data_IF_341723995133
#
_entry.id   IF_341723995133
#
_cell.length_a   1.000
_cell.length_b   1.000
_cell.length_c   1.000
_cell.angle_alpha   90.00
_cell.angle_beta   90.00
_cell.angle_gamma   90.00
#
_symmetry.space_group_name_H-M   'P 1'
#
loop_
_entity.id
_entity.type
_entity.pdbx_description
1 polymer ?
#
# COMPACT_ATOMS: atom_id res chain seq x y z
N UNK A 1 -20.08 0.44 2.43
CA UNK A 1 -19.50 -0.93 2.87
C UNK A 1 -20.86 -1.73 2.31
N UNK A 2 -20.82 -2.53 0.77
CA UNK A 2 -21.77 -3.42 0.49
C UNK A 2 -21.71 -4.27 1.21
N UNK A 3 -22.99 -4.96 1.83
CA UNK A 3 -23.07 -6.08 2.16
C UNK A 3 -23.88 -7.20 1.59
N UNK A 4 -23.62 -8.87 1.30
CA UNK A 4 -24.92 -9.63 0.79
C UNK A 4 -26.19 -9.82 1.48
N UNK A 5 -26.75 -8.85 2.44
CA UNK A 5 -27.67 -9.16 3.33
C UNK A 5 -28.90 -9.28 2.24
N UNK A 6 -28.92 -8.63 1.24
CA UNK A 6 -30.13 -8.32 -0.07
C UNK A 6 -30.15 -9.55 -1.03
N UNK A 7 -28.84 -9.89 -1.39
CA UNK A 7 -28.74 -11.37 -1.94
C UNK A 7 -29.35 -12.10 -1.47
N UNK A 8 -28.80 -12.53 -0.51
CA UNK A 8 -28.81 -13.83 0.87
C UNK A 8 -30.29 -13.93 0.39
N UNK A 9 -30.96 -12.91 1.45
CA UNK A 9 -32.27 -12.71 1.79
C UNK A 9 -33.16 -13.71 0.29
N UNK A 10 -32.63 -12.64 -1.18
CA UNK A 10 -33.72 -12.73 -2.27
C UNK A 10 -33.38 -14.87 -3.01
N UNK A 11 -32.29 -15.04 -2.48
CA UNK A 11 -31.88 -16.77 -2.65
C UNK A 11 -32.38 -17.56 -1.67
N UNK A 12 -32.87 -16.83 -0.62
CA UNK A 12 -33.67 -17.15 0.78
C UNK A 12 -35.14 -17.30 0.49
N UNK A 13 -35.71 -16.97 -0.88
CA UNK A 13 -37.05 -16.51 -1.43
C UNK A 13 -37.70 -15.79 -0.38
N UNK A 14 -37.19 -15.03 0.57
CA UNK A 14 -37.88 -14.07 1.86
C UNK A 14 -38.32 -12.57 1.53
N UNK A 15 -39.17 -11.85 1.67
CA UNK A 15 -39.33 -10.69 1.42
C UNK A 15 -38.71 -10.23 3.07
N UNK A 16 -38.66 -8.57 2.40
CA UNK A 16 -38.24 -7.27 3.85
C UNK A 16 -39.09 -7.67 5.63
N UNK A 17 -39.98 -7.88 4.90
CA UNK A 17 -41.22 -8.48 6.11
C UNK A 17 -40.99 -9.36 6.45
N UNK A 18 -40.77 -10.24 5.98
CA UNK A 18 -40.93 -12.10 6.48
C UNK A 18 -39.42 -12.26 7.20
N UNK A 19 -38.29 -11.24 6.50
CA UNK A 19 -37.03 -11.50 7.20
C UNK A 19 -36.66 -10.88 8.14
N UNK A 20 -37.79 -9.25 8.36
CA UNK A 20 -37.96 -8.18 9.64
C UNK A 20 -38.56 -9.48 10.49
N UNK A 21 -39.52 -10.14 10.53
CA UNK A 21 -40.44 -10.97 11.32
C UNK A 21 -39.59 -12.44 11.87
N UNK A 22 -38.86 -12.99 11.61
CA UNK A 22 -37.91 -13.92 11.75
C UNK A 22 -37.17 -13.57 12.41
N UNK A 23 -36.62 -12.38 12.25
CA UNK A 23 -35.28 -11.66 12.74
C UNK A 23 -35.73 -10.78 13.73
N UNK A 24 -36.74 -11.22 14.07
CA UNK A 24 -37.38 -10.22 15.86
C UNK A 24 -36.91 -8.89 15.42
N UNK A 25 -37.31 -8.00 14.27
CA UNK A 25 -36.82 -6.61 14.11
C UNK A 25 -37.82 -6.11 13.30
N UNK A 26 -37.66 -4.63 13.01
CA UNK A 26 -38.50 -3.98 12.00
C UNK A 26 -38.34 -4.49 10.59
N UNK A 27 -38.97 -3.75 9.98
CA UNK A 27 -38.57 -3.76 7.99
C UNK A 27 -37.65 -2.45 7.57
N UNK A 28 -37.92 -1.56 8.70
CA UNK A 28 -37.04 -0.11 8.62
C UNK A 28 -35.65 -0.50 8.98
N UNK A 29 -35.48 -1.81 9.62
CA UNK A 29 -34.04 -1.87 10.01
C UNK A 29 -33.05 -2.55 9.06
N UNK A 30 -33.81 -3.93 8.54
CA UNK A 30 -33.39 -4.46 7.14
C UNK A 30 -33.00 -3.62 6.11
N UNK A 31 -34.03 -2.88 6.01
CA UNK A 31 -33.67 -1.65 4.66
C UNK A 31 -32.71 -1.32 4.96
N UNK A 32 -32.01 -0.55 6.26
CA UNK A 32 -31.20 0.37 6.52
C UNK A 32 -29.64 -0.51 6.07
N UNK A 33 -30.01 -1.93 6.55
CA UNK A 33 -28.80 -2.62 7.17
C UNK A 33 -28.28 -3.26 5.12
N UNK A 34 -29.23 -3.23 4.35
CA UNK A 34 -29.29 -3.63 3.42
C UNK A 34 -28.53 -2.46 2.49
N UNK A 35 -29.01 -1.23 2.84
CA UNK A 35 -28.84 -0.14 1.88
C UNK A 35 -27.38 0.56 2.47
N UNK A 36 -26.95 0.26 3.44
CA UNK A 36 -25.36 0.07 4.20
C UNK A 36 -25.72 1.66 4.94
N UNK A 37 -26.84 1.78 5.18
CA UNK A 37 -27.17 3.07 6.20
C UNK A 37 -26.73 2.87 7.61
N UNK A 38 -26.99 1.35 7.87
CA UNK A 38 -27.12 0.70 8.86
C UNK A 38 -25.24 0.42 8.72
N UNK A 39 -24.87 -0.17 9.81
CA UNK A 39 -23.54 -1.02 9.79
C UNK A 39 -24.27 -2.27 10.71
N UNK A 40 -23.85 -3.74 9.44
CA UNK A 40 -24.36 -4.76 9.93
C UNK A 40 -23.06 -5.59 11.20
N UNK A 41 -23.36 -5.46 12.23
CA UNK A 41 -22.85 -5.81 13.42
C UNK A 41 -22.98 -7.13 13.65
N UNK A 42 -21.88 -7.97 14.45
CA UNK A 42 -21.95 -9.55 15.07
C UNK A 42 -22.99 -9.89 15.25
N UNK A 43 -23.96 -8.78 16.03
CA UNK A 43 -25.56 -9.13 16.63
C UNK A 43 -25.95 -9.27 15.55
N UNK A 44 -26.13 -8.55 14.34
CA UNK A 44 -26.89 -8.29 13.46
C UNK A 44 -26.56 -9.54 12.71
N UNK A 45 -25.95 -10.30 12.14
CA UNK A 45 -24.94 -11.24 11.71
C UNK A 45 -25.59 -12.54 12.22
N UNK A 46 -25.38 -12.56 13.40
CA UNK A 46 -25.88 -13.57 14.26
C UNK A 46 -27.55 -14.43 13.78
N UNK A 47 -28.31 -12.65 14.09
CA UNK A 47 -29.72 -12.74 14.51
C UNK A 47 -30.01 -13.19 13.03
N UNK A 48 -29.49 -12.59 11.65
CA UNK A 48 -29.88 -12.70 10.45
C UNK A 48 -30.05 -14.22 9.78
N UNK A 49 -28.37 -14.55 10.08
CA UNK A 49 -27.69 -15.76 9.68
C UNK A 49 -29.08 -17.03 9.94
N UNK A 50 -29.74 -17.41 10.78
CA UNK A 50 -30.55 -17.86 11.28
C UNK A 50 -31.77 -18.28 10.38
N UNK A 51 -32.74 -17.16 10.05
CA UNK A 51 -33.87 -17.30 9.01
C UNK A 51 -32.99 -17.11 7.68
N UNK A 52 -32.02 -16.97 7.78
CA UNK A 52 -30.93 -16.99 6.04
C UNK A 52 -30.86 -18.41 5.39
N UNK A 53 -30.81 -19.27 6.94
CA UNK A 53 -30.19 -20.68 6.75
C UNK A 53 -28.46 -20.49 5.86
N UNK A 54 -27.87 -19.27 6.62
CA UNK A 54 -26.00 -19.19 5.93
C UNK A 54 -25.62 -19.30 7.58
N UNK A 55 -24.23 -18.73 7.04
CA UNK A 55 -23.57 -18.57 8.26
C UNK A 55 -23.21 -17.09 8.33
N UNK A 56 -22.77 -16.64 9.48
CA UNK A 56 -22.98 -15.66 9.69
C UNK A 56 -21.97 -14.66 9.14
N UNK A 57 -20.37 -15.20 8.93
CA UNK A 57 -19.85 -15.35 7.51
C UNK A 57 -20.21 -14.21 6.09
N UNK A 58 -21.37 -15.14 5.53
CA UNK A 58 -21.76 -15.35 4.41
C UNK A 58 -22.28 -13.43 4.27
N UNK A 59 -22.63 -13.25 5.63
CA UNK A 59 -23.21 -11.85 5.42
C UNK A 59 -22.26 -11.06 4.87
N UNK A 60 -20.95 -10.88 5.17
CA UNK A 60 -19.95 -9.97 4.62
C UNK A 60 -19.74 -10.01 3.19
N UNK A 61 -19.20 -9.10 2.45
CA UNK A 61 -18.89 -8.61 1.40
C UNK A 61 -17.95 -10.21 1.44
N UNK A 62 -18.43 -11.07 0.19
CA UNK A 62 -17.03 -12.01 -0.36
C UNK A 62 -16.38 -10.93 -0.48
N UNK A 63 -14.95 -11.14 0.39
CA UNK A 63 -13.65 -11.04 -0.03
C UNK A 63 -13.46 -12.06 -1.03
N UNK A 64 -12.62 -11.52 -2.28
CA UNK A 64 -12.25 -12.81 -3.33
C UNK A 64 -11.80 -13.49 -2.33
N UNK A 65 -11.68 -14.81 -2.51
CA UNK A 65 -11.29 -15.71 -1.62
C UNK A 65 -9.62 -15.20 -2.20
N UNK A 66 -8.68 -14.22 -1.01
CA UNK A 66 -7.46 -14.28 -1.34
C UNK A 66 -7.17 -15.61 -1.64
N UNK A 67 -6.88 -15.46 -3.28
CA UNK A 67 -5.77 -16.39 -4.02
C UNK A 67 -4.76 -16.63 -3.57
N UNK A 68 -4.95 -18.12 -3.20
CA UNK A 68 -3.62 -18.36 -2.31
C UNK A 68 -1.89 -17.62 -3.41
N UNK A 69 -1.56 -16.97 -2.67
CA UNK A 69 -0.49 -16.03 -3.76
C UNK A 69 0.60 -17.08 -3.83
N UNK A 70 0.38 -17.30 -5.05
CA UNK A 70 1.29 -18.12 -5.62
C UNK A 70 2.59 -17.50 -5.39
N UNK A 71 4.18 -18.38 -5.58
CA UNK A 71 5.14 -17.48 -5.20
C UNK A 71 5.32 -16.23 -6.74
N UNK A 72 4.69 -16.98 -7.55
CA UNK A 72 4.35 -15.96 -8.93
C UNK A 72 3.52 -14.00 -8.83
N UNK A 73 2.71 -14.57 -8.18
CA UNK A 73 2.28 -13.09 -7.20
C UNK A 73 2.83 -12.46 -6.85
N UNK A 74 3.99 -12.54 -6.32
CA UNK A 74 5.04 -11.17 -5.67
C UNK A 74 5.45 -10.58 -6.62
N UNK A 75 5.39 -11.10 -8.52
CA UNK A 75 5.92 -10.16 -9.26
C UNK A 75 5.04 -9.68 -10.32
N UNK A 76 5.09 -8.69 -10.82
CA UNK A 76 4.04 -7.94 -12.06
C UNK A 76 4.35 -9.07 -12.92
N UNK A 77 2.98 -9.93 -13.69
CA UNK A 77 3.30 -10.35 -14.82
C UNK A 77 3.61 -9.31 -16.70
N UNK A 78 4.57 -9.75 -17.22
CA UNK A 78 4.23 -9.16 -18.42
C UNK A 78 3.78 -9.85 -19.04
N UNK A 79 4.04 -9.70 -20.57
CA UNK A 79 3.30 -10.32 -21.89
C UNK A 79 4.01 -11.50 -21.69
N UNK A 80 2.48 -12.63 -21.70
CA UNK A 80 2.87 -14.27 -21.16
C UNK A 80 3.01 -14.73 -19.80
N UNK A 81 2.74 -14.04 -19.05
CA UNK A 81 2.19 -14.63 -17.84
C UNK A 81 3.59 -15.13 -16.65
N UNK A 82 4.93 -14.37 -17.34
CA UNK A 82 6.52 -14.35 -16.84
C UNK A 82 6.40 -13.10 -15.97
N UNK A 83 7.34 -12.98 -14.70
CA UNK A 83 7.79 -12.33 -14.16
C UNK A 83 8.08 -10.57 -15.20
N UNK A 84 7.75 -9.68 -15.26
CA UNK A 84 8.33 -8.63 -16.11
C UNK A 84 9.99 -7.81 -15.43
N UNK A 85 10.28 -8.06 -15.94
CA UNK A 85 12.00 -7.18 -15.53
C UNK A 85 12.02 -5.79 -16.31
N UNK A 86 11.33 -4.92 -16.06
CA UNK A 86 10.76 -3.66 -16.30
C UNK A 86 10.78 -2.85 -15.69
N UNK A 87 11.31 -2.89 -14.27
CA UNK A 87 11.45 -1.73 -13.71
C UNK A 87 12.72 -1.14 -13.38
N UNK A 88 12.80 -0.23 -14.14
CA UNK A 88 14.36 0.70 -14.07
C UNK A 88 15.02 0.75 -12.73
N UNK A 89 16.62 0.37 -12.38
CA UNK A 89 17.16 0.80 -10.70
C UNK A 89 17.90 2.04 -11.50
N UNK A 90 17.24 3.52 -10.76
CA UNK A 90 17.96 4.66 -11.10
C UNK A 90 18.48 5.34 -10.37
N UNK A 91 19.48 4.95 -9.21
CA UNK A 91 20.33 5.52 -8.27
C UNK A 91 21.44 4.92 -7.85
N UNK A 92 23.18 5.11 -8.05
CA UNK A 92 24.00 4.56 -7.71
C UNK A 92 24.42 5.67 -6.36
N UNK A 93 25.15 5.23 -5.45
CA UNK A 93 26.56 5.95 -4.51
C UNK A 93 27.30 6.17 -5.40
N UNK A 94 27.57 8.11 -5.11
CA UNK A 94 28.16 8.50 -5.88
C UNK A 94 29.06 9.08 -4.69
N UNK A 95 30.44 8.67 -4.55
CA UNK A 95 31.56 9.14 -3.32
C UNK A 95 31.47 10.06 -2.38
N UNK A 96 31.24 10.00 -1.21
CA UNK A 96 30.92 10.75 -0.25
C UNK A 96 29.60 10.31 0.74
N UNK A 97 30.08 10.52 2.16
CA UNK A 97 28.87 9.81 2.91
C UNK A 97 27.39 9.88 2.50
N UNK A 98 26.64 8.99 2.46
CA UNK A 98 24.94 9.25 2.69
C UNK A 98 24.45 9.17 1.66
N UNK A 99 24.56 9.65 0.40
CA UNK A 99 23.78 10.69 -0.70
C UNK A 99 23.91 9.79 -1.68
N UNK A 100 22.77 9.35 -2.60
CA UNK A 100 21.75 8.48 -3.53
C UNK A 100 21.91 9.78 -4.89
N UNK A 101 22.59 9.21 -5.75
CA UNK A 101 22.52 10.08 -6.74
C UNK A 101 21.23 9.13 -8.01
N UNK A 102 20.02 10.01 -8.09
CA UNK A 102 19.38 9.22 -8.85
C UNK A 102 18.83 9.98 -10.40
N UNK A 103 19.31 9.45 -11.39
CA UNK A 103 18.93 9.69 -12.71
C UNK A 103 17.99 8.77 -13.05
N UNK A 104 17.50 9.23 -13.16
CA UNK A 104 16.01 9.04 -14.31
C UNK A 104 16.14 9.20 -15.41
N UNK A 105 17.08 9.60 -16.39
CA UNK A 105 17.42 9.74 -17.41
C UNK A 105 18.31 8.18 -18.11
N UNK A 106 19.20 7.50 -17.08
CA UNK A 106 19.71 5.97 -17.36
C UNK A 106 19.44 5.44 -16.44
N UNK A 107 18.62 4.52 -16.29
CA UNK A 107 19.02 2.65 -15.59
C UNK A 107 20.58 2.40 -15.82
N UNK A 108 20.38 1.50 -14.58
CA UNK A 108 22.06 1.20 -14.35
C UNK A 108 21.42 -0.29 -14.64
N UNK A 109 20.53 -0.97 -14.28
CA UNK A 109 19.54 -2.21 -14.91
C UNK A 109 18.08 -2.64 -14.77
N UNK A 110 17.82 -2.86 -15.07
CA UNK A 110 16.76 -3.47 -15.06
C UNK A 110 15.84 -4.35 -13.89
N UNK A 111 15.18 -4.41 -13.10
CA UNK A 111 15.01 -5.72 -11.95
C UNK A 111 13.39 -6.20 -12.30
N UNK A 112 13.03 -6.92 -11.42
CA UNK A 112 11.67 -7.72 -11.14
C UNK A 112 10.87 -6.42 -10.62
N UNK A 113 9.48 -6.34 -11.62
CA UNK A 113 8.82 -4.91 -11.03
C UNK A 113 7.98 -5.98 -9.88
N UNK A 114 7.96 -5.42 -8.35
CA UNK A 114 7.02 -6.05 -7.31
C UNK A 114 5.18 -5.80 -7.98
N UNK A 115 4.95 -7.18 -7.53
CA UNK A 115 3.41 -6.74 -7.92
C UNK A 115 2.83 -5.06 -7.61
N UNK A 116 2.92 -5.03 -6.34
CA UNK A 116 2.58 -3.60 -6.00
C UNK A 116 2.80 -2.56 -6.66
N UNK A 117 3.90 -2.76 -7.62
CA UNK A 117 3.83 -1.84 -8.52
C UNK A 117 3.54 -1.79 -10.23
N UNK A 118 2.89 -3.05 -10.22
CA UNK A 118 1.82 -3.18 -11.22
C UNK A 118 0.71 -2.11 -12.04
N UNK A 119 1.13 -2.08 -13.62
CA UNK A 119 0.55 -0.74 -13.89
C UNK A 119 1.03 0.50 -13.15
N UNK A 120 2.27 0.60 -12.22
CA UNK A 120 2.50 2.10 -11.96
C UNK A 120 3.43 2.72 -12.60
N UNK A 121 2.70 3.77 -13.45
CA UNK A 121 3.83 4.57 -14.44
C UNK A 121 4.72 5.42 -13.65
N UNK A 122 6.01 5.43 -14.56
CA UNK A 122 7.63 6.23 -14.24
C UNK A 122 7.74 5.17 -12.94
N UNK A 123 7.30 4.33 -12.34
CA UNK A 123 8.24 3.28 -10.90
C UNK A 123 9.42 3.23 -11.16
N UNK A 124 9.56 2.90 -10.19
CA UNK A 124 11.70 2.82 -10.25
C UNK A 124 12.15 2.05 -8.82
N UNK A 125 12.81 1.68 -8.82
CA UNK A 125 13.59 1.40 -7.69
C UNK A 125 15.17 2.07 -7.80
N UNK A 126 15.84 1.95 -6.10
CA UNK A 126 17.20 2.85 -6.14
C UNK A 126 17.87 1.58 -5.26
N UNK A 127 19.44 1.91 -5.25
CA UNK A 127 20.16 1.17 -4.23
C UNK A 127 19.92 1.65 -2.94
N UNK A 128 19.54 1.47 -1.25
CA UNK A 128 20.13 1.80 -0.08
C UNK A 128 21.93 2.11 -0.15
N UNK A 129 21.94 3.33 0.34
CA UNK A 129 23.47 3.92 0.83
C UNK A 129 23.58 4.21 2.04
N UNK A 130 24.78 3.82 2.47
CA UNK A 130 24.97 4.07 4.04
C UNK A 130 24.13 3.75 4.39
N UNK A 131 24.25 3.71 6.51
CA UNK A 131 24.02 2.59 7.54
C UNK A 131 23.02 3.80 8.11
N UNK A 132 22.59 5.36 7.21
CA UNK A 132 21.78 6.01 8.15
C UNK A 132 20.36 5.60 8.29
N UNK A 133 19.72 4.87 7.54
CA UNK A 133 18.41 3.59 8.09
C UNK A 133 18.62 2.20 8.30
N UNK A 134 19.68 1.91 8.92
CA UNK A 134 19.58 0.78 9.78
C UNK A 134 18.91 0.81 10.99
N UNK A 135 18.54 0.04 11.10
CA UNK A 135 18.02 -1.08 10.97
C UNK A 135 17.05 -1.80 9.56
N UNK A 136 16.25 -0.84 9.30
CA UNK A 136 15.44 -0.77 8.02
C UNK A 136 15.90 -0.93 7.26
N UNK A 137 16.72 -0.39 6.15
CA UNK A 137 17.46 -0.51 5.46
C UNK A 137 19.07 -0.35 5.53
N UNK A 138 19.33 -1.42 4.89
CA UNK A 138 20.71 -2.11 4.50
C UNK A 138 21.42 -1.37 3.59
N UNK A 139 22.75 -0.93 3.51
CA UNK A 139 23.73 -0.44 2.27
C UNK A 139 23.64 -2.04 1.01
N UNK A 140 23.02 -1.84 -0.18
CA UNK A 140 22.93 -2.93 -1.02
C UNK A 140 21.29 -3.08 -1.12
N UNK A 141 20.15 -3.00 -0.32
CA UNK A 141 18.97 -2.99 -0.40
C UNK A 141 18.42 -2.38 -1.57
N UNK A 142 17.57 -3.22 -2.43
CA UNK A 142 16.99 -2.97 -2.77
C UNK A 142 15.55 -2.26 -3.16
N UNK A 143 15.36 -0.20 -2.94
CA UNK A 143 14.18 0.10 -3.00
C UNK A 143 12.93 0.52 -3.95
N UNK A 144 12.13 -0.26 -3.41
CA UNK A 144 10.41 -0.04 -4.76
C UNK A 144 10.13 1.07 -4.58
N UNK A 145 10.00 1.73 -5.60
CA UNK A 145 9.38 3.33 -5.68
C UNK A 145 8.21 3.47 -5.93
N UNK A 146 7.09 3.86 -5.77
CA UNK A 146 5.94 4.79 -6.65
C UNK A 146 6.11 5.83 -6.50
N UNK A 147 5.99 7.11 -7.43
CA UNK A 147 6.30 8.29 -7.50
C UNK A 147 4.78 8.81 -7.52
N UNK A 148 3.50 7.97 -8.06
CA UNK A 148 2.62 8.57 -7.81
C UNK A 148 2.16 8.67 -6.64
N UNK A 149 2.23 8.08 -5.29
CA UNK A 149 1.78 8.06 -3.94
C UNK A 149 2.12 9.10 -3.40
N UNK A 150 1.12 10.08 -2.50
CA UNK A 150 1.96 11.48 -1.64
C UNK A 150 2.72 10.57 -0.39
N UNK A 151 3.65 10.98 0.09
CA UNK A 151 4.29 10.65 0.89
C UNK A 151 3.62 10.86 2.15
N UNK A 152 3.07 9.91 3.58
CA UNK A 152 2.12 9.53 4.68
C UNK A 152 3.43 9.60 6.13
N UNK A 153 2.77 9.94 7.16
CA UNK A 153 3.75 10.16 8.33
C UNK A 153 4.23 8.57 9.20
N UNK A 154 5.37 8.36 8.76
CA UNK A 154 6.17 6.96 8.91
C UNK A 154 6.39 6.29 7.92
N UNK A 155 5.77 6.57 6.02
CA UNK A 155 6.46 5.95 5.80
C UNK A 155 7.78 6.34 5.17
N UNK A 156 8.46 5.62 4.13
CA UNK A 156 9.88 5.76 3.63
C UNK A 156 9.71 6.70 2.80
N UNK A 157 10.88 7.47 2.15
CA UNK A 157 10.84 8.35 1.15
C UNK A 157 12.35 8.51 0.77
N UNK A 158 12.27 8.45 -1.02
CA UNK A 158 13.28 9.30 -1.46
C UNK A 158 13.01 10.33 -1.86
N UNK A 159 14.61 11.84 -1.20
CA UNK A 159 14.00 12.81 -1.52
C UNK A 159 14.96 13.15 -2.19
N UNK A 160 14.70 14.06 -3.55
CA UNK A 160 15.70 14.27 -4.41
C UNK A 160 15.80 16.28 -4.54
N UNK A 161 16.78 16.20 -4.28
CA UNK A 161 17.63 17.55 -4.21
C UNK A 161 18.02 18.36 -5.85
N UNK A 162 17.69 19.83 -5.99
CA UNK A 162 18.05 20.50 -7.44
C UNK A 162 19.09 19.93 -7.76
N UNK A 163 20.02 19.51 -6.63
CA UNK A 163 21.77 19.40 -7.33
C UNK A 163 21.69 17.59 -7.64
N UNK A 164 20.43 17.42 -7.70
CA UNK A 164 20.52 15.47 -8.10
C UNK A 164 21.12 14.55 -6.82
N UNK A 165 21.51 15.08 -5.87
CA UNK A 165 20.95 14.45 -4.89
C UNK A 165 20.08 13.84 -4.09
N UNK A 166 20.06 12.39 -3.67
CA UNK A 166 19.05 12.15 -3.10
C UNK A 166 19.12 11.34 -1.50
N UNK A 167 18.30 11.68 -0.89
CA UNK A 167 18.25 10.31 0.53
C UNK A 167 16.98 9.86 0.91
N UNK A 168 17.39 8.94 1.22
CA UNK A 168 16.20 7.93 1.60
C UNK A 168 16.43 7.90 3.40
N UNK A 169 15.32 7.98 3.46
CA UNK A 169 14.38 9.03 5.05
C UNK A 169 13.21 8.13 5.41
N UNK A 170 12.92 8.46 6.38
CA UNK A 170 11.64 8.49 7.32
C UNK A 170 10.87 9.52 7.00
N UNK A 171 9.87 9.73 6.20
CA UNK A 171 8.59 10.95 6.36
C UNK A 171 8.31 11.24 7.67
N UNK A 172 8.16 12.51 8.35
CA UNK A 172 7.62 13.00 9.70
C UNK A 172 6.20 13.51 9.09
N UNK A 173 6.63 15.06 8.56
CA UNK A 173 5.75 15.51 8.26
C UNK A 173 6.80 16.70 7.30
N UNK A 174 5.78 17.22 6.75
CA UNK A 174 5.58 18.74 5.56
C UNK A 174 4.91 20.23 6.05
N UNK A 175 5.48 21.02 5.93
CA UNK A 175 4.91 22.26 6.26
C UNK A 175 5.14 23.27 4.79
N UNK A 176 5.21 24.21 4.65
CA UNK A 176 5.19 24.81 3.49
C UNK A 176 6.72 25.45 3.23
N UNK A 177 7.43 25.19 4.53
CA UNK A 177 8.49 25.92 4.19
C UNK A 177 9.76 24.73 4.45
N UNK A 178 9.16 23.86 5.58
CA UNK A 178 10.05 22.69 5.80
C UNK A 178 9.65 21.31 5.56
N UNK A 179 10.68 20.29 4.94
CA UNK A 179 10.34 19.22 5.07
C UNK A 179 10.67 18.22 6.11
N UNK A 180 10.15 17.20 7.49
CA UNK A 180 11.15 16.81 8.54
C UNK A 180 11.00 15.72 7.56
N UNK A 181 12.37 14.94 8.27
CA UNK A 181 12.72 13.41 8.35
C UNK A 181 13.45 13.09 9.46
N UNK A 182 13.05 11.73 9.59
CA UNK A 182 14.18 11.06 10.39
C UNK A 182 14.97 10.09 9.92
N UNK A 183 16.80 10.00 9.81
CA UNK A 183 17.25 8.63 10.56
C UNK A 183 17.41 8.12 11.52
N UNK A 184 18.15 6.53 11.58
CA UNK A 184 18.22 5.71 12.84
C UNK A 184 19.66 5.57 13.19
N UNK A 185 20.76 5.74 12.37
CA UNK A 185 21.82 5.19 12.51
C UNK A 185 22.68 6.75 12.34
N UNK A 186 24.00 6.73 13.31
CA UNK A 186 24.20 5.65 14.14
C UNK A 186 23.24 6.11 15.63
N UNK A 187 22.61 7.37 15.57
CA UNK A 187 21.99 7.57 16.65
C UNK A 187 20.37 7.92 15.95
N UNK A 188 19.35 7.79 16.34
CA UNK A 188 17.79 8.45 15.71
C UNK A 188 18.06 9.59 16.15
N UNK A 189 17.58 10.81 14.71
CA UNK A 189 17.79 11.98 14.58
C UNK A 189 16.66 12.41 13.82
N UNK A 190 16.29 13.10 14.22
CA UNK A 190 15.05 14.06 13.31
C UNK A 190 15.69 15.41 12.86
N UNK A 191 15.32 15.93 11.67
CA UNK A 191 16.38 17.22 11.33
C UNK A 191 15.01 17.71 10.23
N UNK A 192 15.36 18.99 9.88
CA UNK A 192 14.22 19.62 8.61
C UNK A 192 15.24 20.12 7.57
N UNK A 193 14.79 20.17 6.24
CA UNK A 193 14.96 20.15 5.09
C UNK A 193 14.42 21.57 4.01
N UNK A 194 14.96 22.43 3.93
CA UNK A 194 14.16 23.89 3.78
C UNK A 194 13.79 23.09 2.24
N UNK A 195 12.36 23.01 2.37
CA UNK A 195 11.47 23.07 1.06
C UNK A 195 12.08 23.58 -0.43
N UNK A 196 12.60 24.69 -0.32
CA UNK A 196 12.97 25.10 -1.52
C UNK A 196 14.34 24.45 -2.12
N UNK A 197 14.74 23.47 -1.09
CA UNK A 197 16.02 22.33 -1.90
C UNK A 197 15.75 21.60 -2.43
N UNK A 198 14.31 21.05 -2.54
CA UNK A 198 13.56 19.84 -2.56
C UNK A 198 13.45 19.50 -3.93
N UNK A 199 13.61 18.96 -5.06
CA UNK A 199 12.88 19.15 -6.26
C UNK A 199 11.95 18.00 -6.31
N UNK A 200 12.02 16.91 -5.79
CA UNK A 200 11.00 16.03 -5.48
C UNK A 200 11.49 14.98 -4.32
N UNK A 201 10.09 14.22 -4.16
CA UNK A 201 9.57 13.39 -2.90
C UNK A 201 9.00 12.12 -3.47
N UNK A 202 9.83 11.03 -3.15
CA UNK A 202 9.21 9.53 -3.99
C UNK A 202 9.33 8.97 -2.81
N UNK A 203 7.60 8.14 -2.46
CA UNK A 203 7.85 7.24 -1.64
C UNK A 203 7.82 5.78 -2.02
N UNK A 204 8.62 5.16 -1.11
CA UNK A 204 9.03 3.88 -0.92
C UNK A 204 7.95 3.07 -0.61
N UNK A 205 7.72 1.81 -1.29
CA UNK A 205 6.84 0.78 -1.44
C UNK A 205 7.19 -0.85 -0.53
N UNK A 206 8.01 -0.79 -0.96
CA UNK A 206 9.04 -2.08 -0.55
C UNK A 206 10.27 -2.29 -0.35
N UNK A 207 10.96 -3.11 -0.42
CA UNK A 207 12.27 -3.14 -0.50
C UNK A 207 12.61 -4.62 -1.05
N UNK A 208 13.80 -4.79 -1.09
CA UNK A 208 14.25 -6.39 -1.24
C UNK A 208 16.10 -6.33 -0.66
N UNK A 209 15.91 -7.43 0.21
CA UNK A 209 17.41 -7.46 0.39
C UNK A 209 18.59 -7.59 -0.67
N UNK A 210 19.67 -6.93 -0.23
CA UNK A 210 20.90 -6.85 -1.19
C UNK A 210 21.64 -8.12 -0.66
N UNK A 211 21.68 -9.16 -1.18
CA UNK A 211 22.82 -9.91 -0.87
C UNK A 211 24.19 -9.73 -1.60
#
# INVERSE_FOLDING_TARGET
MHNRLAELRRRAGLTQDQLATLADTGRSQIVKLERGERRLTVDWMLRLAKPLGCDPKDLLPEEEPATPVAPSALWATGPGGQPARDLPVCGAARGGANALFVDQGQALEHVYRPAQLAGVANAFAVYAVGDSMEPKFQAGDLLFVNPNLPPVRGCFVVVELGDHEAYVKQFLRQSDDELWLKEFSPLPREFAIDCARIKAIYRIVGSWEGR
#
